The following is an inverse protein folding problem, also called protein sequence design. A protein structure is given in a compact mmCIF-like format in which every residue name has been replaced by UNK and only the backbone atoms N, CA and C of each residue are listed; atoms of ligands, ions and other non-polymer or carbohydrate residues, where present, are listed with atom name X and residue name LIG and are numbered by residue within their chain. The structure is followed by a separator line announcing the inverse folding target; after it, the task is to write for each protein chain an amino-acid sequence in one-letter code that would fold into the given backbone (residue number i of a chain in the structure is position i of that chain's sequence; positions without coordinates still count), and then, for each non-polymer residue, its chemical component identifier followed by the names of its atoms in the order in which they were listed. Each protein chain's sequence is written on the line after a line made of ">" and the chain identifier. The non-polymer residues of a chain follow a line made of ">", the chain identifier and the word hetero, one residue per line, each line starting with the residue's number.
data_IF_412656149427
#
_entry.id   IF_412656149427
#
_cell.length_a   1.000
_cell.length_b   1.000
_cell.length_c   1.000
_cell.angle_alpha   90.00
_cell.angle_beta   90.00
_cell.angle_gamma   90.00
#
_symmetry.space_group_name_H-M   'P 1'
#
loop_
_entity.id
_entity.type
_entity.pdbx_description
1 polymer ?
#
# COMPACT_ATOMS: atom_id res chain seq x y z
N UNK A 1 3.47 15.26 -9.96
CA UNK A 1 4.10 13.95 -10.02
C UNK A 1 4.88 14.10 -9.00
N UNK A 2 5.54 14.46 -8.37
CA UNK A 2 6.38 14.44 -7.13
C UNK A 2 5.91 13.95 -5.58
N UNK A 3 4.51 14.69 -5.88
CA UNK A 3 4.08 14.58 -4.45
C UNK A 3 3.16 13.18 -3.94
N UNK A 4 2.85 13.11 -4.89
CA UNK A 4 1.97 11.50 -4.75
C UNK A 4 3.16 10.64 -4.43
N UNK A 5 4.15 9.87 -5.21
CA UNK A 5 4.96 8.95 -5.03
C UNK A 5 6.05 9.19 -3.65
N UNK A 6 6.02 10.34 -3.44
CA UNK A 6 6.34 11.25 -1.92
C UNK A 6 5.19 10.22 -0.84
N UNK A 7 4.47 10.60 -1.00
CA UNK A 7 3.07 9.74 -0.29
C UNK A 7 2.81 8.53 -0.05
N UNK A 8 3.24 7.78 -0.95
CA UNK A 8 3.44 6.40 -1.37
C UNK A 8 4.33 5.93 -0.16
N UNK A 9 5.64 6.49 -0.60
CA UNK A 9 6.91 5.69 -0.01
C UNK A 9 6.93 5.58 1.20
N UNK A 10 6.39 7.34 1.81
CA UNK A 10 6.63 7.59 2.92
C UNK A 10 5.58 6.97 4.19
N UNK A 11 4.16 6.35 2.92
CA UNK A 11 3.35 5.69 3.78
C UNK A 11 3.78 4.09 3.93
N UNK A 12 4.01 3.86 3.06
CA UNK A 12 5.02 2.49 2.87
C UNK A 12 6.16 1.86 4.09
N UNK A 13 7.14 3.12 4.00
CA UNK A 13 8.00 3.13 5.20
C UNK A 13 7.58 3.02 6.41
N UNK A 14 6.29 4.09 6.55
CA UNK A 14 5.32 4.24 8.00
C UNK A 14 4.60 3.01 8.24
N UNK A 15 4.33 2.07 7.80
CA UNK A 15 3.46 0.43 7.13
C UNK A 15 4.51 -0.04 8.04
N UNK A 16 5.56 -0.36 7.53
CA UNK A 16 6.77 -1.01 7.45
C UNK A 16 7.44 -0.94 9.31
N UNK A 17 7.56 0.45 9.96
CA UNK A 17 7.73 0.63 10.87
C UNK A 17 6.64 0.20 12.28
N UNK A 18 5.08 0.60 11.72
CA UNK A 18 4.00 -0.54 12.40
C UNK A 18 4.34 -1.73 12.61
N UNK A 19 4.23 -2.49 11.30
CA UNK A 19 4.96 -3.67 11.99
C UNK A 19 6.09 -4.05 12.32
N UNK A 20 7.09 -4.26 12.74
CA UNK A 20 8.10 -4.09 13.13
C UNK A 20 7.62 -3.89 14.76
N UNK A 21 7.23 -2.58 14.86
CA UNK A 21 6.95 -2.20 16.58
C UNK A 21 6.24 -3.20 16.97
N UNK A 22 5.07 -3.71 15.74
CA UNK A 22 3.79 -5.06 16.73
C UNK A 22 4.70 -6.21 16.85
N UNK A 23 5.83 -6.60 15.65
CA UNK A 23 6.50 -7.97 16.21
C UNK A 23 7.83 -7.78 17.55
N UNK A 24 8.07 -6.71 17.47
CA UNK A 24 8.58 -6.66 18.55
C UNK A 24 7.71 -6.36 20.03
N UNK A 25 6.73 -5.84 19.88
CA UNK A 25 5.93 -6.36 21.04
C UNK A 25 5.88 -4.88 22.12
N UNK A 26 5.78 -5.23 23.52
CA UNK A 26 5.74 -4.64 24.80
C UNK A 26 5.03 -3.44 25.20
N UNK A 27 4.12 -3.47 23.83
CA UNK A 27 3.06 -2.27 23.91
C UNK A 27 1.67 -2.95 24.74
N UNK A 28 0.68 -1.99 25.46
CA UNK A 28 -0.12 -2.52 25.88
C UNK A 28 -1.35 -2.75 24.62
N UNK A 29 -2.25 -3.21 25.46
CA UNK A 29 -3.53 -3.93 24.71
C UNK A 29 -4.02 -2.53 23.81
N UNK A 30 -4.24 -1.28 24.42
CA UNK A 30 -4.52 -0.14 23.66
C UNK A 30 -3.80 0.60 22.80
N UNK A 31 -2.70 0.46 22.75
CA UNK A 31 -1.66 0.91 21.75
C UNK A 31 -1.19 -0.06 20.70
N UNK A 32 -1.45 -1.31 21.24
CA UNK A 32 -1.50 -2.59 20.02
C UNK A 32 -2.67 -2.04 19.11
N UNK A 33 -3.81 -2.18 19.45
CA UNK A 33 -5.07 -1.84 18.47
C UNK A 33 -5.01 -0.57 18.36
N UNK A 34 -4.27 0.65 18.32
CA UNK A 34 -4.08 1.52 17.41
C UNK A 34 -2.99 1.76 16.55
N UNK A 35 -1.63 0.88 17.25
CA UNK A 35 -1.08 0.50 15.77
C UNK A 35 -1.46 -0.36 14.80
N UNK A 36 -2.17 -1.58 15.17
CA UNK A 36 -2.88 -2.12 14.04
C UNK A 36 -3.82 -1.07 13.41
N UNK A 37 -4.15 -0.65 13.86
CA UNK A 37 -5.72 0.23 12.85
C UNK A 37 -4.81 1.63 11.99
N UNK A 38 -3.87 2.17 12.40
CA UNK A 38 -3.34 2.69 11.11
C UNK A 38 -2.40 1.52 10.37
N UNK A 39 -1.94 0.81 10.90
CA UNK A 39 -1.57 -0.06 10.00
C UNK A 39 -2.49 -0.84 9.03
N UNK A 40 -3.73 -0.83 9.50
CA UNK A 40 -4.84 -1.48 8.27
C UNK A 40 -5.04 -0.31 7.13
N UNK A 41 -5.11 1.31 8.00
CA UNK A 41 -4.93 2.39 6.86
C UNK A 41 -4.11 2.17 6.04
N UNK A 42 -2.79 2.36 6.48
CA UNK A 42 -1.39 2.52 5.65
C UNK A 42 -1.61 1.37 4.76
N UNK A 43 -2.13 0.59 5.25
CA UNK A 43 -1.88 -1.21 4.01
C UNK A 43 -2.86 -0.81 2.35
N UNK A 44 -4.09 -0.26 3.01
CA UNK A 44 -5.28 -0.21 2.22
C UNK A 44 -5.35 1.01 1.66
N UNK A 45 -4.30 2.44 1.48
CA UNK A 45 -3.73 3.23 1.26
C UNK A 45 -2.53 2.59 -0.17
N UNK A 46 -1.69 2.23 0.29
CA UNK A 46 -0.90 1.67 -0.54
C UNK A 46 -1.20 0.96 -1.73
N UNK A 47 -2.67 0.16 -1.09
CA UNK A 47 -2.61 -0.54 -1.81
C UNK A 47 -3.87 -0.04 -3.35
N UNK A 48 -4.52 1.21 -2.97
CA UNK A 48 -5.00 1.74 -3.70
C UNK A 48 -4.52 2.75 -4.77
N UNK A 49 -3.23 3.03 -3.90
CA UNK A 49 -2.26 4.02 -5.51
C UNK A 49 -1.35 3.06 -5.90
N UNK A 50 -1.40 1.66 -5.97
CA UNK A 50 -0.71 0.36 -6.55
C UNK A 50 -1.65 0.72 -7.78
N UNK A 51 -3.47 -0.02 -7.19
CA UNK A 51 -4.52 0.02 -8.63
C UNK A 51 -4.34 1.09 -9.19
N UNK A 52 -4.58 2.40 -8.79
CA UNK A 52 -4.54 3.94 -9.85
C UNK A 52 -3.14 3.53 -10.31
N UNK A 53 -1.59 2.94 -10.05
CA UNK A 53 -1.07 2.94 -11.27
C UNK A 53 -1.21 2.15 -12.24
N UNK A 54 -1.54 0.60 -11.47
CA UNK A 54 -2.01 -0.60 -12.34
C UNK A 54 -3.02 0.26 -13.29
N UNK A 55 -4.08 0.66 -13.12
CA UNK A 55 -5.13 1.27 -14.21
C UNK A 55 -4.47 2.40 -14.93
N UNK A 56 -3.80 3.02 -14.61
CA UNK A 56 -2.74 4.04 -15.29
C UNK A 56 -2.00 3.31 -16.74
N UNK A 57 -1.26 2.12 -16.33
CA UNK A 57 -0.89 1.50 -17.19
C UNK A 57 -1.58 0.48 -17.89
N UNK A 58 -2.62 0.13 -17.61
CA UNK A 58 -3.34 -0.33 -18.55
C UNK A 58 -4.19 0.25 -19.47
N UNK A 59 -3.93 1.52 -19.18
CA UNK A 59 -5.04 2.46 -19.90
C UNK A 59 -3.80 2.82 -21.23
N UNK A 60 -3.03 3.06 -20.97
CA UNK A 60 -1.48 3.57 -21.98
C UNK A 60 -1.42 2.56 -22.78
N UNK A 61 -1.11 0.92 -22.46
CA UNK A 61 -0.93 -0.04 -23.40
C UNK A 61 -2.29 -0.30 -23.79
N UNK A 62 -3.44 -0.05 -23.63
CA UNK A 62 -4.64 -0.40 -24.54
C UNK A 62 -4.67 0.31 -25.62
N UNK A 63 -3.59 1.74 -25.36
CA UNK A 63 -3.58 3.13 -26.47
C UNK A 63 -3.01 2.56 -27.55
N UNK A 64 -1.67 1.69 -27.09
CA UNK A 64 -0.59 1.03 -27.97
C UNK A 64 -0.54 -0.46 -28.85
N UNK A 65 -1.98 -0.79 -28.30
CA UNK A 65 -2.41 -2.05 -29.30
C UNK A 65 -2.05 -3.42 -28.46
N UNK A 66 -1.88 -3.42 -27.44
CA UNK A 66 -2.65 -5.00 -26.97
C UNK A 66 -1.27 -5.39 -26.02
N UNK A 67 -1.18 -5.36 -24.69
CA UNK A 67 -1.14 -6.45 -23.22
C UNK A 67 -2.10 -6.69 -22.81
N UNK A 68 -2.62 -7.84 -22.60
CA UNK A 68 -3.63 -8.57 -21.15
C UNK A 68 -2.51 -7.75 -20.26
N UNK A 69 -2.85 -7.45 -19.26
CA UNK A 69 -2.73 -6.89 -18.29
C UNK A 69 -3.54 -8.15 -16.96
N UNK A 70 -2.81 -8.61 -16.37
CA UNK A 70 -3.34 -9.60 -15.12
C UNK A 70 -3.50 -9.03 -14.52
N UNK A 71 -4.60 -8.87 -13.17
CA UNK A 71 -4.56 -8.31 -11.74
C UNK A 71 -3.70 -8.61 -11.19
N UNK A 72 -2.93 -8.22 -10.34
CA UNK A 72 -2.11 -8.71 -8.95
C UNK A 72 -2.99 -8.63 -7.88
N UNK A 73 -3.20 -10.51 -7.85
CA UNK A 73 -3.92 -10.96 -7.00
C UNK A 73 -3.02 -11.00 -5.52
N UNK A 74 -3.50 -10.35 -4.41
CA UNK A 74 -3.13 -10.62 -3.10
C UNK A 74 -3.94 -12.08 -2.73
N UNK A 75 -3.85 -12.94 -2.97
CA UNK A 75 -3.82 -13.90 -2.06
C UNK A 75 -3.74 -13.89 -0.54
N UNK A 76 -4.25 -13.75 0.07
CA UNK A 76 -4.37 -13.36 1.85
C UNK A 76 -4.19 -15.07 2.84
#
# INVERSE_FOLDING_TARGET
>A
MKDDDASFEDALEKLEGIVQKLEDGGFSLEESLKLFEEGVFLSRFCYKKLNEAEGKIEKLIQREGGITIEPFGLEG
#
